data_IF_214278152189
#
_entry.id   IF_214278152189
#
_cell.length_a   1.000
_cell.length_b   1.000
_cell.length_c   1.000
_cell.angle_alpha   90.00
_cell.angle_beta   90.00
_cell.angle_gamma   90.00
#
_symmetry.space_group_name_H-M   'P 1'
#
loop_
_entity.id
_entity.type
_entity.pdbx_description
1 polymer ?
#
# COMPACT_ATOMS: atom_id res chain seq x y z
N UNK A 1 8.06 -17.96 -9.00
CA UNK A 1 8.26 -17.15 -7.58
C UNK A 1 6.99 -18.06 -6.67
N UNK A 2 7.41 -17.83 -5.62
CA UNK A 2 7.04 -18.64 -4.40
C UNK A 2 7.09 -17.67 -3.01
N UNK A 3 5.63 -17.46 -2.52
CA UNK A 3 5.64 -17.04 -1.28
C UNK A 3 6.96 -17.87 -0.16
N UNK A 4 7.25 -17.10 0.48
CA UNK A 4 8.45 -16.99 1.64
C UNK A 4 7.83 -16.24 2.97
N UNK A 5 8.52 -16.88 4.47
CA UNK A 5 8.40 -16.40 5.26
C UNK A 5 9.18 -15.55 5.19
N UNK A 6 9.22 -14.29 6.44
CA UNK A 6 10.22 -13.07 6.92
C UNK A 6 9.84 -11.90 6.26
N UNK A 7 9.23 -11.42 5.40
CA UNK A 7 8.50 -9.91 5.19
C UNK A 7 9.94 -8.87 5.01
N UNK A 8 10.12 -8.03 5.48
CA UNK A 8 11.33 -6.60 4.80
C UNK A 8 12.79 -7.46 5.31
N UNK A 9 12.71 -8.71 5.96
CA UNK A 9 14.23 -9.52 6.72
C UNK A 9 13.97 -10.69 5.75
N UNK A 10 13.67 -11.05 4.85
CA UNK A 10 13.02 -12.65 3.95
C UNK A 10 14.77 -12.06 3.22
N UNK A 11 15.27 -10.88 2.08
CA UNK A 11 16.54 -11.04 1.60
C UNK A 11 17.48 -10.56 2.45
N UNK A 12 18.46 -11.12 2.08
CA UNK A 12 19.88 -10.70 2.17
C UNK A 12 20.15 -9.77 2.88
N UNK A 13 20.67 -9.80 3.81
CA UNK A 13 21.43 -8.85 4.59
C UNK A 13 20.59 -7.39 5.42
N UNK A 14 19.12 -7.70 5.33
CA UNK A 14 18.20 -6.77 6.16
C UNK A 14 17.65 -7.67 7.49
N UNK A 15 17.66 -6.22 8.89
CA UNK A 15 16.97 -6.25 9.88
C UNK A 15 16.21 -5.08 10.01
N UNK A 16 15.35 -6.23 10.89
CA UNK A 16 13.89 -4.75 11.39
C UNK A 16 14.11 -4.93 12.93
N UNK A 17 13.28 -3.90 13.10
CA UNK A 17 12.89 -4.07 14.75
C UNK A 17 11.87 -3.42 14.90
N UNK A 18 10.93 -2.97 16.21
CA UNK A 18 9.88 -2.21 16.17
C UNK A 18 9.92 -2.32 17.75
N UNK A 19 9.53 -1.25 17.98
CA UNK A 19 9.04 -1.17 20.02
C UNK A 19 8.00 -0.26 20.12
N UNK A 20 7.89 0.07 21.47
CA UNK A 20 7.15 1.17 21.72
C UNK A 20 7.93 2.45 22.45
N UNK A 21 7.81 3.37 22.43
CA UNK A 21 8.92 4.36 22.73
C UNK A 21 8.00 5.54 23.35
N UNK A 22 6.95 5.48 23.39
CA UNK A 22 6.40 6.62 23.91
C UNK A 22 5.15 7.43 23.05
N UNK A 23 5.33 7.67 22.09
CA UNK A 23 4.62 8.27 21.25
C UNK A 23 2.98 8.39 21.09
N UNK A 24 2.76 7.16 21.06
CA UNK A 24 1.15 6.52 21.30
C UNK A 24 0.70 6.30 23.20
N UNK A 25 -0.07 7.29 23.41
CA UNK A 25 -0.17 6.49 24.67
C UNK A 25 -0.85 5.23 25.27
N UNK A 26 -0.95 3.94 24.35
CA UNK A 26 -1.33 2.94 24.79
C UNK A 26 -0.25 2.19 24.52
N UNK A 27 0.62 1.66 25.31
CA UNK A 27 1.64 0.92 26.26
C UNK A 27 1.33 -0.69 25.38
N UNK A 28 0.79 -1.55 24.94
CA UNK A 28 0.54 -2.29 24.48
C UNK A 28 0.96 -2.30 23.32
N UNK A 29 1.13 -1.42 22.40
CA UNK A 29 0.97 -1.22 21.05
C UNK A 29 2.74 -0.56 20.59
N UNK A 30 3.34 -1.32 19.78
CA UNK A 30 4.47 -0.15 19.48
C UNK A 30 4.21 0.56 18.45
N UNK A 31 5.28 2.16 18.13
CA UNK A 31 5.06 3.09 18.01
C UNK A 31 6.40 3.66 16.87
N UNK A 32 7.31 2.74 16.99
CA UNK A 32 8.66 2.91 15.96
C UNK A 32 9.30 1.58 15.52
N UNK A 33 9.04 1.96 14.55
CA UNK A 33 9.55 0.85 13.23
C UNK A 33 11.22 1.31 13.14
N UNK A 34 12.30 0.09 12.90
CA UNK A 34 13.25 0.58 12.40
C UNK A 34 13.76 -0.67 11.00
N UNK A 35 14.50 -0.63 9.98
CA UNK A 35 14.92 -1.76 8.89
C UNK A 35 15.90 -0.96 8.61
N UNK A 36 16.67 -1.72 8.47
CA UNK A 36 18.06 -1.48 8.18
C UNK A 36 18.90 -2.44 7.12
N UNK A 37 19.98 -2.59 6.19
CA UNK A 37 20.58 -3.15 5.44
C UNK A 37 22.01 -2.91 6.11
N UNK A 38 22.76 -3.99 5.57
CA UNK A 38 23.99 -4.48 5.73
C UNK A 38 25.21 -3.64 5.39
N UNK A 39 24.20 -3.19 4.01
CA UNK A 39 25.39 -2.74 3.12
C UNK A 39 24.48 -1.13 2.39
N UNK A 40 25.09 -0.52 1.83
CA UNK A 40 24.68 0.44 0.83
C UNK A 40 23.73 -0.15 -0.01
N UNK A 41 22.28 0.33 -0.18
CA UNK A 41 21.48 0.03 -1.05
C UNK A 41 21.03 1.51 -2.02
N UNK A 42 20.84 0.69 -3.38
CA UNK A 42 20.10 1.55 -4.41
C UNK A 42 18.46 1.64 -3.58
N UNK A 43 18.00 3.18 -3.61
CA UNK A 43 16.90 3.18 -2.94
C UNK A 43 15.87 4.41 -4.12
N UNK A 44 14.66 3.70 -4.04
CA UNK A 44 13.84 5.20 -5.05
C UNK A 44 12.37 5.32 -3.77
N UNK A 45 11.49 6.44 -3.95
CA UNK A 45 10.63 6.19 -3.70
C UNK A 45 9.18 7.31 -4.25
N UNK A 46 8.29 6.41 -3.97
CA UNK A 46 6.94 7.61 -4.32
C UNK A 46 5.93 7.93 -3.15
N UNK A 47 5.70 9.23 -3.24
CA UNK A 47 5.34 10.00 -2.42
C UNK A 47 3.56 10.38 -2.74
N UNK A 48 2.84 10.67 -1.62
CA UNK A 48 1.74 11.25 -2.09
C UNK A 48 1.52 12.83 -2.92
N UNK A 49 0.97 13.17 -3.76
CA UNK A 49 -0.03 14.35 -4.02
C UNK A 49 -0.79 15.15 -3.47
N UNK A 50 -0.88 15.01 -2.55
CA UNK A 50 -1.28 15.81 -1.65
C UNK A 50 -1.02 16.72 -1.27
N UNK A 51 -1.50 18.16 -1.45
CA UNK A 51 -0.99 19.39 -0.97
C UNK A 51 -0.18 19.80 -0.02
N UNK A 52 -1.04 19.45 1.06
CA UNK A 52 -0.76 19.02 2.56
C UNK A 52 0.25 17.89 2.76
N UNK A 53 1.21 17.90 2.60
CA UNK A 53 1.85 17.11 3.20
C UNK A 53 2.87 16.94 4.42
N UNK A 54 3.29 15.57 4.88
CA UNK A 54 3.93 15.58 5.63
C UNK A 54 5.60 16.17 5.93
N UNK A 55 6.27 16.46 6.75
CA UNK A 55 7.64 16.61 6.84
C UNK A 55 8.40 15.60 6.32
N UNK A 56 8.10 14.52 6.96
CA UNK A 56 9.45 13.72 6.85
C UNK A 56 9.38 13.03 5.15
N UNK A 57 8.51 13.96 4.74
CA UNK A 57 8.41 14.01 2.96
C UNK A 57 9.16 14.20 2.20
N UNK A 58 9.69 15.40 3.05
CA UNK A 58 10.19 16.71 2.37
C UNK A 58 11.68 16.49 2.56
N UNK A 59 11.95 15.76 3.86
CA UNK A 59 13.25 14.88 4.36
C UNK A 59 13.82 14.00 3.75
N UNK A 60 12.80 12.89 3.23
CA UNK A 60 13.26 11.52 2.34
C UNK A 60 13.74 11.86 1.44
N UNK A 61 12.89 12.89 0.22
CA UNK A 61 13.06 13.38 -0.91
C UNK A 61 14.42 13.99 -1.40
N UNK A 62 14.95 15.18 -0.16
CA UNK A 62 15.93 15.52 -0.40
C UNK A 62 17.63 14.23 0.35
N UNK A 63 17.04 13.25 1.30
CA UNK A 63 18.52 12.49 1.46
C UNK A 63 18.28 11.33 0.33
N UNK A 64 17.04 11.07 -0.26
CA UNK A 64 17.05 10.40 -1.77
C UNK A 64 17.47 11.27 -2.80
N UNK A 65 18.06 12.41 -2.78
CA UNK A 65 18.63 12.68 -4.60
C UNK A 65 19.62 11.76 -4.97
N UNK A 66 20.26 11.57 -4.16
CA UNK A 66 21.50 10.45 -4.59
C UNK A 66 20.64 8.75 -4.84
N UNK A 67 19.80 8.64 -4.76
CA UNK A 67 19.03 7.22 -5.07
C UNK A 67 19.98 6.20 -4.37
N UNK A 68 20.17 6.53 -2.94
CA UNK A 68 20.72 5.69 -1.97
C UNK A 68 19.88 5.55 -0.54
N UNK A 69 20.03 4.47 0.33
CA UNK A 69 19.70 4.63 1.66
C UNK A 69 20.33 3.29 2.34
N UNK A 70 20.45 3.23 3.98
CA UNK A 70 20.70 2.38 4.33
C UNK A 70 19.98 1.81 5.53
N UNK A 71 19.32 2.87 5.38
CA UNK A 71 18.07 2.38 6.80
C UNK A 71 16.39 3.30 6.55
N UNK A 72 15.88 2.69 6.91
CA UNK A 72 14.09 3.48 7.21
C UNK A 72 13.72 3.47 8.62
N UNK A 73 13.41 4.80 9.16
CA UNK A 73 12.94 4.83 10.10
C UNK A 73 11.43 5.19 10.29
N UNK A 74 10.50 4.58 11.13
CA UNK A 74 9.09 4.97 10.97
C UNK A 74 8.43 5.31 12.36
N UNK A 75 8.06 6.38 12.37
CA UNK A 75 6.98 6.24 13.96
C UNK A 75 5.64 6.20 13.64
N UNK A 76 4.56 5.40 14.30
CA UNK A 76 3.64 5.78 13.99
C UNK A 76 2.52 6.64 15.07
N UNK A 77 1.52 6.86 15.19
CA UNK A 77 0.47 7.83 16.28
C UNK A 77 0.98 9.19 15.95
N UNK A 78 1.66 9.43 15.87
CA UNK A 78 2.08 11.38 15.07
C UNK A 78 2.51 11.11 13.91
N UNK A 79 1.57 11.86 12.95
CA UNK A 79 2.00 12.07 11.04
C UNK A 79 2.85 13.42 11.23
N UNK A 80 3.04 13.84 12.06
CA UNK A 80 4.61 14.94 11.92
C UNK A 80 4.27 16.02 10.65
N UNK A 81 2.91 16.70 10.39
CA UNK A 81 2.03 17.38 9.40
C UNK A 81 1.18 18.26 10.26
N UNK A 82 1.49 19.35 9.33
CA UNK A 82 1.10 20.65 10.22
C UNK A 82 1.47 21.13 10.76
N UNK A 83 2.85 20.89 11.44
CA UNK A 83 3.76 21.51 12.78
C UNK A 83 4.58 22.37 12.06
N UNK A 84 4.97 23.20 12.60
CA UNK A 84 5.79 24.63 12.30
C UNK A 84 7.39 24.09 12.27
N UNK A 85 7.62 23.07 13.14
CA UNK A 85 8.76 22.33 13.09
C UNK A 85 8.91 21.21 13.10
N UNK A 86 8.16 20.55 12.49
CA UNK A 86 7.89 19.36 11.07
C UNK A 86 9.19 18.44 10.91
N UNK A 87 10.10 19.48 9.52
CA UNK A 87 11.25 19.15 9.01
C UNK A 87 12.56 19.40 10.38
N UNK A 88 12.48 20.07 10.98
CA UNK A 88 13.77 19.99 11.66
C UNK A 88 13.65 18.58 12.92
N UNK A 89 12.38 18.67 13.31
CA UNK A 89 12.12 17.37 14.06
C UNK A 89 12.45 15.97 13.38
N UNK A 90 11.73 15.27 12.11
CA UNK A 90 12.48 14.84 10.93
C UNK A 90 13.77 14.37 10.87
N UNK A 91 14.51 15.57 10.47
CA UNK A 91 16.21 15.61 10.31
C UNK A 91 16.47 15.16 11.83
N UNK A 92 16.21 15.55 12.60
CA UNK A 92 16.97 15.14 14.10
C UNK A 92 16.53 13.77 14.55
N UNK A 93 15.16 13.19 14.73
CA UNK A 93 15.43 11.62 14.65
C UNK A 93 16.26 10.88 13.20
N UNK A 94 16.53 11.29 12.44
CA UNK A 94 17.64 10.73 11.49
C UNK A 94 18.48 10.94 12.06
N UNK A 95 19.24 12.15 12.52
CA UNK A 95 20.64 12.24 13.42
C UNK A 95 21.02 11.28 14.31
N UNK A 96 19.77 10.84 15.05
CA UNK A 96 19.46 10.32 16.25
C UNK A 96 20.12 8.68 15.56
N UNK A 97 19.16 8.63 14.68
CA UNK A 97 19.27 6.86 14.77
C UNK A 97 20.55 6.88 13.59
N UNK A 98 21.50 7.46 13.14
CA UNK A 98 22.62 7.89 11.90
C UNK A 98 23.19 7.77 13.45
N UNK A 99 23.68 8.29 14.24
CA UNK A 99 24.83 8.30 15.82
C UNK A 99 24.82 7.21 16.34
N UNK A 100 23.42 6.30 16.44
CA UNK A 100 23.21 4.97 16.98
C UNK A 100 23.71 4.24 16.05
N UNK A 101 23.50 4.38 14.43
CA UNK A 101 24.00 2.84 13.32
C UNK A 101 25.32 3.18 13.15
N UNK A 102 26.03 4.33 13.34
CA UNK A 102 27.53 4.96 12.92
C UNK A 102 27.18 5.28 11.40
N UNK A 103 26.01 5.54 10.65
CA UNK A 103 25.86 5.98 9.38
C UNK A 103 25.50 7.16 8.78
N UNK A 104 25.62 8.23 7.49
CA UNK A 104 25.18 8.91 7.61
C UNK A 104 23.94 9.18 7.88
N UNK A 105 23.46 10.65 8.39
CA UNK A 105 21.99 10.77 8.49
C UNK A 105 21.08 11.13 6.86
N UNK A 106 21.86 11.08 5.99
CA UNK A 106 21.27 11.43 4.33
C UNK A 106 21.17 9.86 4.01
N UNK A 107 21.31 9.01 4.67
CA UNK A 107 21.14 7.70 4.45
C UNK A 107 20.05 7.08 4.70
N UNK A 108 18.97 7.90 5.67
CA UNK A 108 17.84 7.45 6.10
C UNK A 108 16.72 7.90 5.55
N UNK A 109 15.89 7.12 5.08
CA UNK A 109 14.17 7.06 4.96
C UNK A 109 13.58 7.56 5.97
N UNK A 110 13.06 8.25 6.05
CA UNK A 110 12.12 8.73 7.49
C UNK A 110 10.85 8.54 7.14
N UNK A 111 9.77 8.53 7.91
CA UNK A 111 8.29 8.36 7.80
C UNK A 111 7.63 8.36 8.85
N UNK A 112 6.78 9.20 9.30
CA UNK A 112 5.47 9.12 10.34
C UNK A 112 4.28 8.74 9.74
N UNK A 113 3.66 8.28 10.36
CA UNK A 113 1.74 8.48 10.26
C UNK A 113 1.24 8.61 11.67
N UNK A 114 0.09 8.83 11.98
CA UNK A 114 -1.11 8.87 12.62
C UNK A 114 -1.73 10.61 12.58
N UNK A 115 -2.01 10.89 13.85
CA UNK A 115 -2.56 12.49 13.73
C UNK A 115 -1.79 13.08 13.06
N UNK A 116 -2.45 14.28 12.53
CA UNK A 116 -2.31 15.63 12.13
C UNK A 116 -2.29 16.85 12.74
N UNK A 117 -1.39 18.06 12.85
CA UNK A 117 -1.57 19.15 13.50
C UNK A 117 -1.29 18.89 15.35
N UNK A 118 -0.56 17.67 15.22
CA UNK A 118 -0.59 17.78 16.74
C UNK A 118 1.61 18.13 16.54
N UNK A 119 2.25 18.71 17.70
CA UNK A 119 3.56 18.65 17.87
C UNK A 119 3.98 17.28 18.34
N UNK A 120 4.95 16.94 17.32
CA UNK A 120 5.97 15.52 17.55
C UNK A 120 6.92 15.90 18.53
N UNK A 121 7.19 15.49 19.52
CA UNK A 121 8.38 15.56 20.94
C UNK A 121 9.26 14.61 20.08
N UNK A 122 10.80 15.04 20.43
CA UNK A 122 11.57 14.70 20.12
C UNK A 122 12.29 13.64 21.20
N UNK A 123 11.87 13.55 22.32
CA UNK A 123 12.26 12.95 23.61
C UNK A 123 11.91 11.56 23.63
N UNK A 124 10.94 10.77 22.91
CA UNK A 124 10.36 9.75 23.12
C UNK A 124 11.88 8.75 22.28
N UNK A 125 12.40 9.62 20.85
CA UNK A 125 13.04 9.13 20.16
C UNK A 125 14.67 9.59 20.71
N UNK A 126 14.81 10.24 21.59
CA UNK A 126 16.07 10.43 22.03
C UNK A 126 16.20 9.68 23.18
N UNK A 127 15.52 8.92 24.48
CA UNK A 127 15.26 7.75 25.41
C UNK A 127 15.27 6.51 24.56
N UNK A 128 14.77 6.09 23.38
CA UNK A 128 14.85 4.87 23.24
C UNK A 128 15.65 4.63 21.59
N UNK A 129 16.27 5.27 21.15
CA UNK A 129 16.79 4.84 19.71
C UNK A 129 18.11 3.67 20.16
N UNK A 130 18.71 3.96 21.37
CA UNK A 130 19.45 2.78 21.34
C UNK A 130 18.85 1.59 21.90
N UNK A 131 17.47 1.32 22.59
CA UNK A 131 17.10 0.67 22.49
C UNK A 131 16.12 -0.01 21.43
N UNK A 132 16.42 0.52 20.09
CA UNK A 132 15.57 0.01 19.43
C UNK A 132 16.30 -0.29 18.29
N UNK A 133 18.05 0.14 18.14
CA UNK A 133 19.05 -0.32 17.60
C UNK A 133 19.49 -1.98 18.12
N UNK A 134 19.46 -2.08 19.25
CA UNK A 134 19.59 -2.96 20.20
C UNK A 134 18.82 -3.92 19.70
N UNK A 135 17.34 -3.97 18.97
CA UNK A 135 16.43 -4.55 19.15
C UNK A 135 16.35 -5.39 17.60
N UNK A 136 17.47 -4.64 17.04
CA UNK A 136 17.91 -5.11 15.42
C UNK A 136 18.16 -6.54 14.90
N UNK A 137 17.08 -7.43 14.58
CA UNK A 137 17.52 -9.01 14.30
C UNK A 137 16.85 -9.25 13.10
N UNK A 138 17.13 -10.32 12.19
CA UNK A 138 16.85 -10.99 11.00
C UNK A 138 15.44 -11.12 11.41
N UNK A 139 14.80 -11.72 11.97
CA UNK A 139 13.05 -11.68 12.10
C UNK A 139 12.17 -10.78 12.47
N UNK A 140 12.99 -9.59 12.41
CA UNK A 140 12.54 -8.74 13.04
C UNK A 140 11.07 -7.65 12.51
N UNK A 141 11.11 -8.19 11.17
CA UNK A 141 10.26 -7.71 10.06
C UNK A 141 8.61 -7.34 10.49
N UNK A 142 7.79 -8.63 11.77
CA UNK A 142 6.95 -8.63 11.87
C UNK A 142 6.61 -7.67 13.49
N UNK A 143 7.31 -7.31 14.26
CA UNK A 143 8.01 -6.32 14.81
C UNK A 143 7.38 -4.91 14.23
N UNK A 144 8.85 -4.52 13.36
CA UNK A 144 8.61 -3.53 12.34
C UNK A 144 7.26 -3.17 12.08
N UNK A 145 6.58 -4.23 11.04
CA UNK A 145 5.69 -4.50 10.66
C UNK A 145 4.34 -3.82 11.98
N UNK A 146 4.27 -4.45 13.19
CA UNK A 146 3.65 -3.88 13.98
C UNK A 146 3.80 -1.94 14.51
N UNK A 147 5.38 -1.56 14.52
CA UNK A 147 5.65 -0.37 14.89
C UNK A 147 4.88 0.47 14.00
N UNK A 148 4.93 0.33 12.62
CA UNK A 148 4.20 1.20 11.72
C UNK A 148 2.49 1.33 11.73
N UNK A 149 1.56 0.22 12.21
CA UNK A 149 0.29 0.28 12.50
C UNK A 149 -0.65 1.34 12.77
N UNK A 150 -1.65 1.94 12.80
CA UNK A 150 -2.45 2.40 13.22
C UNK A 150 -3.83 2.26 13.45
N UNK A 151 -4.62 1.91 12.71
CA UNK A 151 -6.03 1.68 13.40
C UNK A 151 -5.89 0.31 12.26
N UNK A 152 -5.25 -0.43 11.95
CA UNK A 152 -4.90 -1.68 11.55
C UNK A 152 -5.22 -2.54 12.43
N UNK A 153 -5.98 -3.63 11.70
CA UNK A 153 -6.47 -5.09 12.87
C UNK A 153 -5.68 -6.23 12.25
N UNK A 154 -5.28 -6.10 11.55
CA UNK A 154 -3.89 -7.14 10.42
C UNK A 154 -2.81 -6.68 10.57
N UNK A 155 -1.50 -7.46 10.35
CA UNK A 155 -0.48 -7.15 9.63
C UNK A 155 -0.27 -7.55 8.02
N UNK A 156 -0.18 -6.50 8.05
CA UNK A 156 0.21 -6.82 6.11
C UNK A 156 1.93 -7.14 5.79
N UNK A 157 2.60 -8.18 6.07
CA UNK A 157 4.01 -8.39 5.80
C UNK A 157 3.63 -9.92 4.95
N UNK A 158 4.46 -9.29 3.95
CA UNK A 158 4.93 -10.40 2.62
C UNK A 158 6.36 -10.73 2.17
N UNK A 159 6.90 -11.84 1.25
CA UNK A 159 8.06 -11.94 0.86
C UNK A 159 7.79 -13.15 -0.57
N UNK A 160 8.58 -13.20 -0.85
CA UNK A 160 8.31 -13.94 -2.48
C UNK A 160 9.93 -14.34 -2.41
N UNK A 161 10.13 -15.71 -3.11
CA UNK A 161 11.64 -15.89 -3.63
C UNK A 161 11.02 -16.19 -4.95
N UNK A 162 12.20 -15.44 -6.42
CA UNK A 162 12.17 -15.83 -7.51
C UNK A 162 13.55 -16.08 -7.88
N UNK A 163 13.56 -16.29 -9.04
CA UNK A 163 15.29 -16.15 -10.05
C UNK A 163 14.98 -15.53 -11.31
N UNK A 164 16.59 -15.28 -11.14
CA UNK A 164 16.83 -14.06 -12.11
C UNK A 164 18.45 -14.70 -12.77
N UNK A 165 18.70 -15.21 -14.26
CA UNK A 165 19.60 -15.66 -14.93
C UNK A 165 19.89 -16.99 -14.02
N UNK A 166 19.09 -17.74 -12.99
CA UNK A 166 19.27 -19.04 -12.07
C UNK A 166 19.94 -18.70 -11.21
N UNK A 167 20.05 -17.10 -10.56
CA UNK A 167 20.67 -16.72 -9.28
C UNK A 167 19.17 -16.22 -8.63
N UNK A 168 18.75 -17.03 -7.35
CA UNK A 168 17.88 -17.04 -6.22
C UNK A 168 17.81 -15.62 -5.63
N UNK A 169 16.73 -14.61 -5.50
CA UNK A 169 16.73 -13.39 -5.58
C UNK A 169 15.30 -13.75 -4.26
N UNK A 170 15.39 -11.96 -3.54
CA UNK A 170 13.81 -12.09 -2.64
C UNK A 170 13.78 -10.67 -2.68
N UNK A 171 12.26 -10.67 -2.54
CA UNK A 171 11.77 -8.94 -1.90
C UNK A 171 10.57 -9.31 -0.93
N UNK A 172 10.77 -8.74 0.22
CA UNK A 172 9.81 -8.46 1.28
C UNK A 172 9.43 -7.11 1.29
N UNK A 173 8.24 -7.30 2.00
CA UNK A 173 7.62 -6.14 2.58
C UNK A 173 6.80 -5.82 3.38
N UNK A 174 6.36 -4.60 4.49
CA UNK A 174 5.46 -4.50 5.32
C UNK A 174 4.83 -3.19 4.25
N UNK A 175 3.44 -3.26 4.97
CA UNK A 175 2.71 -2.28 4.60
C UNK A 175 1.74 -1.70 6.15
N UNK A 176 1.18 -0.68 6.13
CA UNK A 176 0.26 -0.40 7.33
C UNK A 176 -0.93 0.39 6.41
N UNK A 177 -1.93 0.39 6.59
CA UNK A 177 -3.04 1.22 5.88
C UNK A 177 -4.54 0.60 6.34
N UNK A 178 -5.26 1.19 6.63
CA UNK A 178 -7.03 0.54 7.03
C UNK A 178 -8.28 2.02 7.07
N UNK A 179 -7.69 2.98 7.53
CA UNK A 179 -8.46 4.57 6.95
C UNK A 179 -7.29 5.00 6.26
N UNK A 180 -8.44 6.62 5.73
CA UNK A 180 -7.58 7.83 5.26
C UNK A 180 -7.13 6.95 3.60
N UNK A 181 -7.52 5.88 2.74
CA UNK A 181 -7.02 5.28 1.70
C UNK A 181 -7.95 5.71 0.43
N UNK A 182 -7.25 6.44 -0.17
CA UNK A 182 -7.73 6.84 -1.55
C UNK A 182 -6.54 7.46 -2.26
N UNK A 183 -5.43 6.28 -2.71
CA UNK A 183 -4.42 7.06 -3.05
C UNK A 183 -4.10 7.21 -4.83
N UNK A 184 -3.77 8.89 -4.71
CA UNK A 184 -3.01 9.24 -6.14
C UNK A 184 -1.62 9.67 -6.02
N UNK A 185 -0.96 8.07 -6.30
CA UNK A 185 0.20 8.02 -5.62
C UNK A 185 0.69 7.95 -4.97
N UNK A 186 0.56 6.89 -4.02
CA UNK A 186 0.45 6.34 -2.24
C UNK A 186 -0.57 7.13 -1.54
N UNK A 187 -1.69 6.29 -0.57
CA UNK A 187 -2.63 6.08 0.46
C UNK A 187 -2.13 5.40 1.47
N UNK A 188 -0.67 5.19 2.33
CA UNK A 188 -0.11 4.07 2.94
C UNK A 188 1.03 4.25 3.23
N UNK A 189 1.79 3.80 4.42
CA UNK A 189 3.36 3.49 4.62
C UNK A 189 3.56 2.21 4.15
N UNK A 190 4.46 1.87 2.54
CA UNK A 190 5.14 0.67 2.45
C UNK A 190 6.07 0.80 2.20
N UNK A 191 7.22 -0.16 3.01
CA UNK A 191 8.61 -0.05 2.95
C UNK A 191 8.47 -1.83 2.33
N UNK A 192 9.48 -1.81 1.21
CA UNK A 192 10.11 -3.24 0.03
C UNK A 192 11.66 -3.25 0.55
N UNK A 193 11.84 -4.52 0.64
CA UNK A 193 13.37 -4.67 0.47
C UNK A 193 13.82 -5.79 -0.30
N UNK A 194 14.35 -5.70 -0.77
CA UNK A 194 15.36 -6.45 -1.87
C UNK A 194 16.77 -7.08 -1.93
N UNK A 195 17.19 -8.39 -2.41
CA UNK A 195 18.43 -8.37 -2.78
C UNK A 195 19.13 -8.42 -4.12
N UNK A 196 18.44 -7.89 -4.59
CA UNK A 196 18.19 -7.71 -6.05
C UNK A 196 19.23 -6.88 -6.65
N UNK A 197 20.31 -6.88 -7.47
CA UNK A 197 21.06 -5.70 -8.08
C UNK A 197 20.88 -5.70 -9.09
N UNK A 198 20.02 -3.72 -9.10
CA UNK A 198 19.41 -3.38 -9.64
C UNK A 198 20.07 -1.80 -9.84
N UNK A 199 19.89 -1.14 -10.64
CA UNK A 199 20.77 0.43 -10.98
C UNK A 199 19.25 0.94 -10.49
N UNK A 200 20.11 2.45 -9.82
CA UNK A 200 19.27 3.70 -9.45
C UNK A 200 17.83 4.16 -10.34
N UNK A 201 17.87 3.94 -11.26
CA UNK A 201 17.33 4.28 -12.64
C UNK A 201 16.30 3.36 -12.90
N UNK A 202 16.55 2.10 -12.92
CA UNK A 202 15.63 0.86 -13.30
C UNK A 202 15.11 0.79 -12.15
N UNK A 203 15.09 1.06 -10.87
CA UNK A 203 14.70 0.83 -9.88
C UNK A 203 13.53 1.88 -9.55
N UNK A 204 13.95 2.91 -9.95
CA UNK A 204 12.96 4.48 -9.65
C UNK A 204 11.78 4.54 -10.66
N UNK A 205 12.04 3.46 -12.15
CA UNK A 205 10.83 3.35 -12.98
C UNK A 205 10.73 2.29 -12.87
N UNK A 206 10.96 1.27 -12.73
CA UNK A 206 10.17 -0.35 -11.71
C UNK A 206 9.05 0.67 -10.97
N UNK A 207 9.53 1.20 -9.58
CA UNK A 207 8.70 1.20 -8.43
C UNK A 207 7.12 2.51 -9.10
N UNK A 208 7.49 3.05 -10.30
CA UNK A 208 6.13 4.17 -10.59
C UNK A 208 5.49 3.22 -11.94
N UNK A 209 5.91 2.39 -12.39
CA UNK A 209 5.63 1.39 -13.44
C UNK A 209 3.99 0.57 -12.32
N UNK A 210 4.82 0.08 -11.37
CA UNK A 210 4.35 -1.07 -10.58
C UNK A 210 3.43 0.03 -9.70
N UNK A 211 3.28 1.06 -8.69
CA UNK A 211 2.45 1.96 -7.94
C UNK A 211 1.27 2.19 -9.28
N UNK A 212 1.29 2.20 -10.45
CA UNK A 212 0.16 2.72 -10.97
C UNK A 212 -0.95 1.66 -11.26
N UNK A 213 -0.69 0.65 -11.09
CA UNK A 213 -1.50 -0.38 -11.17
C UNK A 213 -1.86 -1.58 -9.95
N UNK A 214 -1.04 -1.06 -8.59
CA UNK A 214 -1.49 -1.41 -7.36
C UNK A 214 -2.04 -0.74 -6.71
N UNK A 215 -1.54 -0.29 -5.44
CA UNK A 215 -1.51 1.01 -4.61
C UNK A 215 -2.24 2.05 -5.47
N UNK A 216 -2.22 2.65 -6.49
CA UNK A 216 -3.12 3.52 -7.35
C UNK A 216 -4.49 3.16 -7.26
N UNK A 217 -4.88 1.84 -6.93
CA UNK A 217 -6.16 1.43 -6.93
C UNK A 217 -7.08 0.82 -6.35
N UNK A 218 -6.39 1.37 -5.15
CA UNK A 218 -6.85 1.20 -4.02
C UNK A 218 -8.23 2.23 -3.04
N UNK A 219 -8.64 1.62 -2.86
CA UNK A 219 -10.00 2.78 -2.50
C UNK A 219 -10.47 2.37 -1.07
N UNK A 220 -10.59 3.21 0.69
CA UNK A 220 -11.39 2.29 1.36
C UNK A 220 -12.26 3.48 1.44
N UNK A 221 -12.36 4.70 1.77
CA UNK A 221 -13.20 5.98 2.29
C UNK A 221 -12.94 7.29 0.98
N UNK A 222 -12.27 6.96 -0.12
CA UNK A 222 -12.04 7.97 -0.62
C UNK A 222 -11.45 9.22 -0.46
N UNK A 223 -10.49 9.54 0.97
CA UNK A 223 -9.67 10.28 1.57
C UNK A 223 -7.95 9.73 0.94
N UNK A 224 -7.49 10.94 0.44
CA UNK A 224 -6.20 11.01 0.08
C UNK A 224 -5.20 11.59 1.33
N UNK A 225 -4.10 10.69 1.95
CA UNK A 225 -3.37 10.95 3.10
C UNK A 225 -2.36 12.11 2.89
N UNK A 226 -1.83 12.67 4.23
CA UNK A 226 -1.21 13.88 4.01
C UNK A 226 0.47 13.06 4.11
N UNK A 227 1.06 11.13 4.24
CA UNK A 227 1.91 10.68 4.48
C UNK A 227 2.56 9.94 3.50
N UNK A 228 1.62 9.43 3.09
CA UNK A 228 1.19 8.52 1.90
C UNK A 228 3.44 8.27 1.55
N UNK A 229 3.73 7.26 1.35
CA UNK A 229 4.85 6.60 1.10
C UNK A 229 5.17 5.18 0.58
N UNK A 230 5.79 4.48 -0.40
CA UNK A 230 6.32 3.90 -0.68
C UNK A 230 7.21 3.74 -0.94
N UNK A 231 8.71 2.90 -0.25
CA UNK A 231 9.95 3.07 -0.55
C UNK A 231 10.55 1.65 -1.04
N UNK A 232 11.34 1.36 -1.22
CA UNK A 232 11.86 0.34 -1.95
C UNK A 232 13.46 0.24 -1.58
N UNK A 233 14.09 -0.38 -1.23
CA UNK A 233 15.67 -0.78 -0.92
C UNK A 233 16.33 -1.89 -1.66
N UNK A 234 16.88 -1.77 -2.76
CA UNK A 234 17.77 -3.16 -2.92
C UNK A 234 19.17 -3.14 -2.87
N UNK A 235 19.71 -4.00 -2.00
CA UNK A 235 21.20 -3.96 -1.72
C UNK A 235 22.15 -4.99 -2.59
N UNK A 236 21.72 -5.68 -3.55
CA UNK A 236 22.34 -6.30 -4.36
C UNK A 236 23.14 -7.56 -3.84
N UNK A 237 22.56 -7.97 -2.61
CA UNK A 237 23.71 -9.20 -2.09
C UNK A 237 23.25 -10.29 -2.33
N UNK A 238 21.50 -10.67 -3.56
CA UNK A 238 21.85 -11.72 -4.34
C UNK A 238 22.71 -12.02 -5.30
N UNK A 239 23.72 -11.12 -6.02
CA UNK A 239 24.42 -11.14 -6.85
C UNK A 239 24.09 -11.32 -8.26
N UNK A 240 23.04 -11.32 -8.48
CA UNK A 240 22.48 -11.35 -10.15
C UNK A 240 23.17 -10.18 -10.81
N UNK A 241 23.49 -10.46 -12.26
CA UNK A 241 24.03 -9.48 -12.77
C UNK A 241 23.18 -8.21 -12.90
N UNK A 242 23.58 -6.95 -12.67
CA UNK A 242 23.05 -5.71 -12.46
C UNK A 242 22.49 -5.86 -13.38
N UNK A 243 20.74 -4.89 -13.08
CA UNK A 243 19.78 -4.85 -14.00
C UNK A 243 19.64 -3.14 -14.45
N UNK A 244 20.32 -3.14 -15.61
CA UNK A 244 20.71 -1.61 -15.92
C UNK A 244 19.62 -1.12 -17.30
N UNK A 245 18.60 -1.82 -17.81
CA UNK A 245 17.74 -1.43 -18.98
C UNK A 245 16.30 -2.39 -18.84
N UNK A 246 15.45 -2.20 -19.82
CA UNK A 246 14.47 -2.97 -19.72
C UNK A 246 14.27 -4.26 -20.24
N UNK A 247 14.93 -5.65 -19.67
CA UNK A 247 14.95 -6.31 -20.47
C UNK A 247 14.29 -7.30 -19.75
N UNK A 248 15.23 -8.80 -19.66
CA UNK A 248 14.04 -9.75 -19.30
C UNK A 248 14.53 -10.02 -17.84
N UNK A 249 15.46 -9.78 -17.20
CA UNK A 249 16.06 -9.71 -15.36
C UNK A 249 14.98 -8.35 -14.98
N UNK A 250 14.57 -7.34 -15.66
CA UNK A 250 13.62 -6.37 -15.30
C UNK A 250 12.03 -6.82 -14.97
N UNK A 251 12.14 -7.35 -16.20
CA UNK A 251 10.91 -7.70 -15.99
C UNK A 251 10.23 -8.63 -15.19
N UNK A 252 10.92 -9.84 -14.92
CA UNK A 252 11.15 -10.73 -14.02
C UNK A 252 11.06 -9.84 -12.71
N UNK A 253 11.80 -9.14 -12.47
CA UNK A 253 11.62 -7.80 -10.40
C UNK A 253 10.51 -7.32 -11.68
N UNK A 254 9.86 -6.70 -12.44
CA UNK A 254 9.09 -5.89 -11.81
C UNK A 254 8.04 -6.81 -11.75
N UNK A 255 7.66 -8.20 -12.05
CA UNK A 255 6.18 -9.03 -12.52
C UNK A 255 6.65 -9.66 -10.52
N UNK A 256 8.04 -9.87 -9.88
CA UNK A 256 7.84 -9.89 -8.40
C UNK A 256 7.78 -8.89 -7.74
N UNK A 257 7.50 -7.67 -7.81
CA UNK A 257 7.29 -6.74 -6.80
C UNK A 257 6.28 -6.09 -7.59
N UNK A 258 5.42 -6.43 -8.91
CA UNK A 258 4.30 -5.85 -8.73
C UNK A 258 3.00 -7.06 -7.97
N UNK A 259 3.41 -8.48 -7.84
CA UNK A 259 2.86 -9.83 -7.26
C UNK A 259 2.68 -8.61 -5.45
N UNK A 260 4.05 -8.77 -4.97
CA UNK A 260 3.49 -8.32 -3.70
C UNK A 260 2.90 -7.04 -3.36
N UNK A 261 3.19 -5.99 -3.69
CA UNK A 261 2.74 -5.22 -4.42
C UNK A 261 0.87 -5.06 -4.39
N UNK A 262 0.21 -5.94 -5.26
CA UNK A 262 -1.22 -6.49 -5.14
C UNK A 262 -1.25 -7.05 -3.97
N UNK A 263 -0.54 -7.89 -3.21
CA UNK A 263 -1.03 -8.46 -1.84
C UNK A 263 -1.19 -7.16 -0.89
N UNK A 264 -0.09 -6.79 -1.10
CA UNK A 264 -0.30 -4.93 -0.03
C UNK A 264 -1.53 -4.60 0.00
N UNK A 265 -1.64 -4.51 -1.59
CA UNK A 265 -2.78 -3.59 -1.91
C UNK A 265 -4.47 -4.08 -1.31
N UNK A 266 -4.08 -5.63 -1.85
CA UNK A 266 -5.63 -5.94 -1.27
C UNK A 266 -5.71 -6.55 -0.01
N UNK A 267 -4.43 -6.41 1.16
CA UNK A 267 -4.16 -6.51 2.40
C UNK A 267 -5.29 -5.02 3.19
N UNK A 268 -4.46 -3.99 2.62
CA UNK A 268 -4.89 -2.55 2.85
C UNK A 268 -6.51 -2.31 2.83
N UNK A 269 -7.07 -2.69 1.86
CA UNK A 269 -8.58 -2.98 1.45
C UNK A 269 -9.01 -3.75 2.10
N UNK A 270 -8.84 -5.07 2.43
CA UNK A 270 -9.36 -6.12 3.34
C UNK A 270 -9.94 -5.22 4.61
N UNK A 271 -8.22 -4.77 5.36
CA UNK A 271 -8.32 -4.56 6.77
C UNK A 271 -8.84 -2.83 6.63
N UNK A 272 -10.02 -2.73 5.59
CA UNK A 272 -10.60 -1.26 5.85
C UNK A 272 -11.26 -0.85 7.37
N UNK A 273 -11.25 -0.03 7.67
CA UNK A 273 -11.93 0.48 8.92
C UNK A 273 -13.21 0.30 9.06
N UNK A 274 -13.76 -1.18 9.74
CA UNK A 274 -15.05 -1.43 10.19
C UNK A 274 -15.45 -2.54 8.69
N UNK A 275 -14.42 -2.66 7.96
CA UNK A 275 -14.81 -3.28 7.05
C UNK A 275 -15.56 -4.61 7.08
N UNK A 276 -16.15 -5.84 6.04
CA UNK A 276 -16.41 -7.11 6.44
C UNK A 276 -16.33 -7.34 5.34
N UNK A 277 -15.80 -6.71 4.28
CA UNK A 277 -15.72 -7.27 2.83
C UNK A 277 -14.58 -6.78 2.08
N UNK A 278 -13.86 -7.33 1.31
CA UNK A 278 -12.92 -6.90 0.32
C UNK A 278 -13.68 -7.10 -1.33
N UNK A 279 -13.46 -6.06 -1.69
CA UNK A 279 -14.39 -5.90 -3.39
C UNK A 279 -13.37 -5.70 -4.25
N UNK A 280 -13.27 -6.78 -5.09
CA UNK A 280 -12.29 -6.56 -6.20
C UNK A 280 -13.26 -6.18 -7.24
N UNK A 281 -12.68 -4.54 -8.13
CA UNK A 281 -13.01 -4.60 -9.34
C UNK A 281 -12.38 -4.84 -10.41
N UNK A 282 -12.99 -6.11 -11.65
CA UNK A 282 -11.85 -6.11 -12.85
C UNK A 282 -12.96 -5.33 -13.58
N UNK A 283 -12.18 -4.44 -14.64
CA UNK A 283 -12.91 -3.82 -16.19
C UNK A 283 -11.71 -4.48 -17.33
N UNK A 284 -12.47 -5.10 -18.28
CA UNK A 284 -12.04 -6.03 -19.29
C UNK A 284 -12.67 -5.14 -20.51
N UNK A 285 -11.85 -5.05 -21.59
CA UNK A 285 -12.15 -4.86 -22.62
C UNK A 285 -12.17 -2.97 -22.80
N UNK A 286 -11.42 -2.29 -22.00
CA UNK A 286 -12.08 -0.64 -22.17
C UNK A 286 -11.12 -0.07 -23.22
N UNK A 287 -11.67 0.99 -23.95
CA UNK A 287 -10.76 1.54 -25.06
C UNK A 287 -9.42 1.92 -24.63
N UNK A 288 -9.42 2.34 -23.29
CA UNK A 288 -7.70 2.58 -23.09
C UNK A 288 -8.16 1.82 -21.98
N UNK A 289 -5.99 2.25 -21.36
CA UNK A 289 -5.87 1.62 -20.15
C UNK A 289 -6.35 2.72 -18.79
N UNK A 290 -6.20 4.03 -19.36
CA UNK A 290 -6.39 5.25 -18.29
C UNK A 290 -8.50 4.94 -18.43
N UNK A 291 -9.22 4.33 -19.25
CA UNK A 291 -10.70 4.74 -18.99
C UNK A 291 -10.90 3.03 -18.20
N UNK A 292 -10.18 2.15 -18.22
CA UNK A 292 -10.29 1.00 -17.56
C UNK A 292 -9.93 1.30 -16.29
N UNK A 293 -9.04 2.23 -15.54
CA UNK A 293 -8.43 2.45 -14.19
C UNK A 293 -9.65 3.42 -13.95
N UNK A 294 -9.74 4.39 -14.78
CA UNK A 294 -11.32 5.15 -14.37
C UNK A 294 -12.31 4.53 -14.03
N UNK A 295 -12.78 3.66 -14.53
CA UNK A 295 -14.38 2.96 -14.61
C UNK A 295 -14.21 2.03 -12.83
N UNK A 296 -12.98 0.97 -13.14
CA UNK A 296 -12.83 0.51 -12.09
C UNK A 296 -12.79 1.26 -10.41
N UNK A 297 -12.31 2.64 -11.16
CA UNK A 297 -11.44 2.86 -9.23
C UNK A 297 -13.05 3.57 -8.95
N UNK A 298 -13.73 4.31 -9.87
CA UNK A 298 -15.07 4.93 -9.90
C UNK A 298 -15.77 4.26 -9.43
N UNK A 299 -16.38 2.45 -9.65
CA UNK A 299 -17.30 1.46 -9.00
C UNK A 299 -16.69 1.23 -7.31
N UNK A 300 -15.05 1.20 -7.03
CA UNK A 300 -14.86 1.11 -6.06
C UNK A 300 -15.09 2.27 -4.90
N UNK A 301 -14.75 2.71 -5.31
CA UNK A 301 -15.11 4.65 -4.64
C UNK A 301 -16.74 4.92 -4.20
N UNK A 302 -17.47 4.48 -4.77
CA UNK A 302 -19.05 4.61 -4.55
C UNK A 302 -19.85 4.50 -3.35
N UNK A 303 -19.64 5.08 -2.68
CA UNK A 303 -20.25 4.93 -1.36
C UNK A 303 -21.91 4.62 -1.12
N UNK A 304 -22.22 4.32 -2.49
CA UNK A 304 -24.02 3.72 -2.59
C UNK A 304 -23.28 2.47 -2.86
N UNK A 305 -22.71 1.93 -3.88
CA UNK A 305 -21.97 0.48 -3.96
C UNK A 305 -21.75 0.22 -2.66
N UNK A 306 -20.89 0.66 -1.73
CA UNK A 306 -19.85 0.27 -1.15
C UNK A 306 -21.25 -0.20 0.44
N UNK A 307 -22.23 0.40 -0.11
CA UNK A 307 -22.99 0.51 1.34
C UNK A 307 -24.29 -0.75 0.96
N UNK A 308 -24.60 -1.09 -0.79
CA UNK A 308 -25.37 -2.09 -1.23
C UNK A 308 -24.51 -3.33 -0.80
N UNK A 309 -23.38 -3.53 -1.32
CA UNK A 309 -22.55 -4.78 -0.79
C UNK A 309 -22.19 -4.94 0.84
N UNK A 310 -22.05 -4.04 1.58
CA UNK A 310 -22.54 -4.47 3.17
C UNK A 310 -23.93 -5.23 3.00
N UNK A 311 -25.38 -4.48 2.69
CA UNK A 311 -25.85 -5.04 2.81
C UNK A 311 -27.05 -6.22 1.74
N UNK A 312 -25.77 -6.54 1.30
CA UNK A 312 -25.88 -7.88 0.28
C UNK A 312 -27.00 -8.08 -1.11
N UNK A 313 -27.27 -6.44 -1.30
CA UNK A 313 -27.96 -6.40 -2.17
C UNK A 313 -27.52 -5.89 -3.81
N UNK A 314 -27.72 -6.91 -4.58
CA UNK A 314 -27.05 -7.08 -6.03
C UNK A 314 -27.32 -5.68 -6.67
N UNK A 315 -27.24 -4.50 -6.60
CA UNK A 315 -27.58 -3.59 -6.93
C UNK A 315 -26.66 -2.54 -7.82
N UNK A 316 -27.37 -3.54 -8.88
CA UNK A 316 -26.11 -3.07 -10.52
C UNK A 316 -26.66 -1.59 -10.89
N UNK A 317 -28.09 -1.64 -10.70
CA UNK A 317 -27.92 0.37 -11.26
C UNK A 317 -27.24 1.09 -10.42
N UNK A 318 -26.78 0.99 -9.53
CA UNK A 318 -25.67 1.47 -8.51
C UNK A 318 -23.81 1.44 -9.09
N UNK A 319 -23.82 0.37 -9.61
CA UNK A 319 -22.96 -0.08 -10.38
C UNK A 319 -22.59 0.95 -11.81
N UNK A 320 -23.45 0.47 -12.08
CA UNK A 320 -24.10 1.41 -13.69
C UNK A 320 -23.88 2.98 -13.56
N UNK A 321 -24.73 3.24 -12.75
CA UNK A 321 -24.26 5.15 -11.82
C UNK A 321 -23.34 5.50 -11.88
N UNK A 322 -22.29 4.27 -10.83
CA UNK A 322 -20.56 5.05 -10.61
C UNK A 322 -19.85 4.83 -12.27
N UNK A 323 -19.92 4.10 -13.14
CA UNK A 323 -19.67 4.14 -14.39
C UNK A 323 -19.97 5.33 -15.12
N UNK A 324 -21.50 5.68 -15.27
CA UNK A 324 -22.01 6.58 -15.27
C UNK A 324 -21.65 8.48 -15.60
N UNK A 325 -21.05 8.53 -13.44
CA UNK A 325 -20.20 9.73 -13.84
C UNK A 325 -18.91 9.85 -14.10
N UNK A 326 -18.30 8.76 -14.43
CA UNK A 326 -16.62 8.85 -14.47
C UNK A 326 -16.38 9.37 -15.71
N UNK A 327 -15.35 9.94 -15.57
CA UNK A 327 -14.33 10.65 -16.69
C UNK A 327 -13.81 9.30 -17.68
N UNK A 328 -14.41 8.79 -18.16
CA UNK A 328 -14.17 7.79 -19.39
C UNK A 328 -15.09 7.70 -20.56
N UNK A 329 -14.39 7.00 -21.43
CA UNK A 329 -14.98 6.65 -22.84
C UNK A 329 -15.64 5.28 -23.02
N UNK A 330 -16.38 4.87 -23.06
CA UNK A 330 -17.33 3.60 -23.40
C UNK A 330 -18.76 3.99 -23.95
N UNK A 331 -19.19 2.55 -24.60
CA UNK A 331 -20.20 2.88 -25.59
C UNK A 331 -21.48 1.85 -24.25
N UNK A 332 -22.14 3.24 -23.32
CA UNK A 332 -23.05 2.36 -22.32
C UNK A 332 -24.08 1.00 -22.82
N UNK A 333 -24.67 1.02 -23.81
CA UNK A 333 -25.74 -0.16 -24.26
C UNK A 333 -24.66 -1.53 -25.05
N UNK A 334 -23.17 -1.28 -24.48
CA UNK A 334 -22.51 -2.84 -24.42
C UNK A 334 -22.37 -3.56 -23.19
N UNK A 335 -22.37 -2.21 -22.13
CA UNK A 335 -21.93 -2.70 -20.78
C UNK A 335 -22.17 -4.40 -20.21
N UNK A 336 -21.77 -5.26 -19.82
CA UNK A 336 -22.13 -6.22 -18.68
C UNK A 336 -21.64 -6.45 -17.56
N UNK A 337 -22.38 -6.95 -16.59
CA UNK A 337 -21.65 -6.96 -15.24
C UNK A 337 -22.03 -8.09 -14.39
N UNK A 338 -21.40 -8.64 -14.06
CA UNK A 338 -20.98 -9.94 -13.26
C UNK A 338 -20.68 -9.32 -11.79
N UNK A 339 -21.51 -10.24 -10.99
CA UNK A 339 -21.15 -10.66 -9.34
C UNK A 339 -20.22 -11.64 -8.97
N UNK A 340 -19.31 -11.76 -8.55
CA UNK A 340 -18.81 -13.42 -8.45
C UNK A 340 -18.14 -13.38 -6.72
N UNK A 341 -17.84 -14.44 -6.65
CA UNK A 341 -17.26 -14.88 -5.20
C UNK A 341 -17.35 -16.62 -4.92
N UNK A 342 -16.46 -17.02 -4.05
CA UNK A 342 -16.29 -18.36 -3.85
C UNK A 342 -17.54 -19.69 -4.32
N UNK A 343 -19.35 -18.36 -3.80
CA UNK A 343 -19.85 -18.99 -4.32
C UNK A 343 -20.83 -19.55 -5.37
N UNK A 344 -19.88 -18.51 -6.80
CA UNK A 344 -19.96 -18.86 -7.53
C UNK A 344 -20.26 -17.41 -8.35
N UNK A 345 -21.04 -17.39 -9.61
CA UNK A 345 -20.89 -16.12 -10.09
C UNK A 345 -22.61 -15.63 -10.91
N UNK A 346 -23.23 -14.27 -11.35
CA UNK A 346 -24.53 -14.11 -11.30
C UNK A 346 -24.36 -12.99 -12.21
N UNK A 347 -24.54 -13.14 -13.73
CA UNK A 347 -24.94 -11.86 -14.52
C UNK A 347 -26.10 -10.67 -14.21
N UNK A 348 -25.76 -9.98 -13.91
CA UNK A 348 -26.76 -8.75 -13.20
C UNK A 348 -27.17 -7.26 -13.94
N UNK A 349 -26.30 -7.47 -15.56
CA UNK A 349 -26.67 -6.38 -15.86
C UNK A 349 -26.13 -6.80 -17.83
N UNK A 350 -26.74 -6.72 -18.79
CA UNK A 350 -26.02 -6.95 -20.04
C UNK A 350 -26.28 -5.58 -20.88
N UNK A 351 -25.75 -5.09 -21.91
CA UNK A 351 -26.52 -4.56 -22.60
C UNK A 351 -26.62 -3.19 -21.93
N UNK A 352 -25.87 -2.92 -21.10
CA UNK A 352 -26.47 -1.46 -20.24
C UNK A 352 -27.58 -1.64 -19.37
N UNK A 353 -28.11 -2.51 -19.68
CA UNK A 353 -29.63 -2.51 -18.96
C UNK A 353 -29.65 -4.03 -18.02
N UNK A 354 -30.27 -3.66 -16.56
CA UNK A 354 -30.40 -4.84 -15.68
C UNK A 354 -30.82 -6.70 -16.52
N UNK A 355 -30.29 -7.69 -16.33
CA UNK A 355 -30.78 -8.52 -16.55
C UNK A 355 -31.59 -9.37 -15.63
N UNK A 356 -32.33 -10.57 -16.28
CA UNK A 356 -33.09 -11.30 -14.63
C UNK A 356 -32.26 -12.56 -14.11
N UNK A 357 -32.16 -12.19 -13.23
CA UNK A 357 -31.06 -12.93 -11.91
C UNK A 357 -32.00 -13.73 -10.64
N UNK A 358 -31.43 -15.02 -10.15
CA UNK A 358 -32.20 -15.29 -8.88
C UNK A 358 -31.69 -14.42 -7.87
N UNK A 359 -32.34 -13.80 -7.07
CA UNK A 359 -32.03 -13.24 -5.98
C UNK A 359 -31.54 -14.13 -4.69
N UNK A 360 -31.66 -15.18 -4.97
CA UNK A 360 -31.26 -16.04 -3.76
C UNK A 360 -29.71 -16.66 -4.22
N UNK A 361 -29.28 -16.99 -5.11
CA UNK A 361 -28.22 -17.02 -5.74
C UNK A 361 -27.20 -15.89 -5.79
N UNK A 362 -27.79 -14.95 -5.98
CA UNK A 362 -27.05 -13.01 -5.23
C UNK A 362 -26.47 -13.44 -4.00
N UNK A 363 -27.70 -13.70 -2.92
CA UNK A 363 -27.50 -13.57 -1.75
C UNK A 363 -26.84 -14.25 -1.25
N UNK A 364 -26.62 -15.45 -1.81
CA UNK A 364 -25.38 -16.48 -1.64
C UNK A 364 -23.86 -15.79 -1.73
N UNK A 365 -23.69 -15.50 -2.87
CA UNK A 365 -22.55 -14.66 -3.73
C UNK A 365 -22.08 -13.54 -2.85
N UNK A 366 -23.22 -12.69 -2.37
CA UNK A 366 -22.77 -11.51 -1.72
C UNK A 366 -22.75 -11.83 -0.53
N UNK A 367 -22.70 -12.60 0.37
CA UNK A 367 -22.68 -13.28 1.80
C UNK A 367 -21.30 -13.88 2.37
N UNK A 368 -20.43 -13.91 1.34
CA UNK A 368 -18.84 -14.26 1.03
C UNK A 368 -18.25 -12.50 1.15
N UNK A 369 -17.13 -13.19 2.10
CA UNK A 369 -16.16 -11.70 2.64
C UNK A 369 -15.18 -11.24 1.18
N UNK A 370 -15.03 -12.06 0.44
CA UNK A 370 -14.34 -11.58 -1.04
C UNK A 370 -15.67 -11.67 -2.42
N UNK A 371 -15.68 -10.30 -2.63
CA UNK A 371 -16.74 -9.91 -4.26
C UNK A 371 -15.98 -9.56 -5.08
N UNK A 372 -16.00 -10.27 -6.67
CA UNK A 372 -15.40 -9.96 -7.34
C UNK A 372 -16.72 -8.97 -8.36
N UNK A 373 -16.64 -7.84 -8.69
CA UNK A 373 -17.39 -7.63 -9.76
C UNK A 373 -16.64 -7.25 -11.24
N UNK A 374 -17.19 -8.08 -12.08
CA UNK A 374 -16.58 -8.33 -13.25
C UNK A 374 -17.23 -7.55 -14.45
N UNK A 375 -16.63 -6.40 -14.66
CA UNK A 375 -17.10 -5.32 -16.16
C UNK A 375 -16.82 -5.83 -17.35
N UNK A 376 -17.32 -5.80 -18.07
CA UNK A 376 -17.13 -5.75 -19.27
C UNK A 376 -17.65 -4.33 -20.24
N UNK A 377 -16.66 -3.94 -20.71
CA UNK A 377 -17.39 -2.73 -21.79
C UNK A 377 -16.93 -2.90 -23.18
N UNK A 378 -16.91 -4.07 -23.80
CA UNK A 378 -17.00 -4.23 -25.11
C UNK A 378 -16.35 -3.39 -25.87
N UNK A 379 -15.13 -2.55 -25.30
CA UNK A 379 -14.75 -1.42 -26.06
C UNK A 379 -13.60 -1.63 -26.98
N UNK A 380 -12.36 -2.74 -26.62
CA UNK A 380 -11.16 -2.49 -26.88
C UNK A 380 -10.48 -3.86 -26.15
N UNK A 381 -9.48 -3.77 -25.84
CA UNK A 381 -8.45 -4.71 -24.99
C UNK A 381 -7.80 -4.32 -23.83
N UNK A 382 -7.84 -3.07 -23.01
CA UNK A 382 -7.33 -2.61 -22.03
C UNK A 382 -8.42 -3.13 -20.87
N UNK A 383 -7.70 -3.64 -19.40
CA UNK A 383 -7.85 -4.10 -18.56
C UNK A 383 -7.40 -3.31 -17.34
N UNK A 384 -8.05 -3.07 -15.96
CA UNK A 384 -7.45 -3.05 -15.23
C UNK A 384 -8.53 -3.39 -13.91
N UNK A 385 -7.54 -3.52 -12.53
CA UNK A 385 -7.99 -4.02 -11.07
C UNK A 385 -8.25 -2.93 -10.50
N UNK A 386 -9.18 -2.74 -9.42
CA UNK A 386 -9.38 -2.08 -8.23
C UNK A 386 -9.70 -2.72 -7.53
N UNK A 387 -8.89 -1.98 -5.72
CA UNK A 387 -9.47 -2.97 -4.86
C UNK A 387 -9.93 -1.62 -3.89
N UNK A 388 -11.04 -2.34 -3.12
CA UNK A 388 -12.15 -1.73 -2.22
C UNK A 388 -12.41 -2.48 -1.23
N UNK A 389 -13.11 -2.02 -0.16
CA UNK A 389 -13.75 -2.71 0.57
C UNK A 389 -15.91 -2.38 1.16
N UNK A 390 -16.39 -2.62 1.82
CA UNK A 390 -17.72 -2.07 1.80
C UNK A 390 -18.00 -1.06 2.93
N UNK A 391 -18.93 -0.26 3.02
CA UNK A 391 -19.17 0.64 3.95
C UNK A 391 -20.41 0.40 5.01
N UNK A 392 -19.91 0.12 6.01
CA UNK A 392 -20.69 -0.12 7.48
C UNK A 392 -20.96 0.98 8.18
N UNK A 393 -21.53 0.77 9.09
CA UNK A 393 -22.04 1.33 10.33
C UNK A 393 -20.34 1.25 11.46
N UNK A 394 -19.90 0.70 11.32
CA UNK A 394 -18.52 0.65 12.11
C UNK A 394 -17.33 1.61 11.89
N UNK A 395 -17.37 1.84 10.45
CA UNK A 395 -16.40 3.00 9.84
C UNK A 395 -16.96 4.08 10.16
N UNK A 396 -18.28 4.11 10.53
CA UNK A 396 -18.95 5.57 10.71
C UNK A 396 -18.25 5.68 12.51
N UNK A 397 -18.97 4.56 13.37
CA UNK A 397 -18.24 4.31 14.25
C UNK A 397 -16.67 4.64 14.85
N UNK A 398 -15.84 4.12 14.40
CA UNK A 398 -14.20 4.18 14.79
C UNK A 398 -13.60 5.68 14.35
N UNK A 399 -14.37 6.12 13.11
CA UNK A 399 -14.04 8.04 12.72
C UNK A 399 -14.70 8.63 13.82
N UNK A 400 -16.03 8.23 13.98
CA UNK A 400 -16.74 9.61 15.07
C UNK A 400 -15.81 9.61 16.15
N UNK A 401 -15.27 8.69 16.85
CA UNK A 401 -14.93 8.77 18.43
C UNK A 401 -13.11 8.51 17.70
N UNK A 402 -12.84 8.49 16.62
CA UNK A 402 -10.77 8.84 16.28
C UNK A 402 -10.51 10.26 17.24
N UNK A 403 -10.60 10.45 18.56
CA UNK A 403 -9.58 11.86 19.35
C UNK A 403 -8.72 11.05 19.25
N UNK A 404 -7.61 11.81 18.51
CA UNK A 404 -6.40 11.66 19.48
C UNK A 404 -5.70 13.03 19.92
#
# INVERSE_FOLDING_TARGET
MKDIQGGVCAPLGFKAAGIHCGIRKNKSKKDLALIVSDVMCHAASTYTLNKVKGAPIAVTKQHLLNGEAKAIICNSGNANTCNPNGEEIANAVCGLCAKELGIDENDIIVASTGVIGQPLDLAPFENHMNELVQALHSQGSSDACEGIMTTDTVKKEYAVEFEIDGVTCHIGAIAKGSGMIHPNMATMLAFVTSDVNISKEMLNEVIHEVVDDTFNMVSVDGDTSTNDMLSVMANGLANNKEIVQKDESYHIFKDALMYICELLSKGIAKDGEGATKLLTCHVNNACSQKDAKVVAKSVITSSLFKAAMFGKDANWGRILCAIGYCEASYDVDKIEVTLASSAGSILVCQNGRGYPFDEDQALKILSEDEIEILIDLHDGNYQATAWGCDLTYDYVKINGDYRT
#
